data_IF_093308106453
#
_entry.id   IF_093308106453
#
_cell.length_a   1.000
_cell.length_b   1.000
_cell.length_c   1.000
_cell.angle_alpha   90.00
_cell.angle_beta   90.00
_cell.angle_gamma   90.00
#
_symmetry.space_group_name_H-M   'P 1'
#
loop_
_entity.id
_entity.type
_entity.pdbx_description
1 polymer ?
#
# COMPACT_ATOMS: atom_id res chain seq x y z
N UNK A 1 -42.51 27.49 7.83
CA UNK A 1 -42.12 26.10 8.53
C UNK A 1 -41.14 25.41 7.44
N UNK A 2 -40.06 24.68 8.08
CA UNK A 2 -39.56 23.74 7.79
C UNK A 2 -39.93 22.61 7.23
N UNK A 3 -39.99 21.97 6.28
CA UNK A 3 -40.25 20.45 6.24
C UNK A 3 -39.41 19.78 6.81
N UNK A 4 -39.82 18.50 7.83
CA UNK A 4 -38.72 17.98 8.46
C UNK A 4 -38.21 16.60 7.06
N UNK A 5 -38.73 17.02 6.05
CA UNK A 5 -38.04 16.05 5.01
C UNK A 5 -36.60 17.11 4.68
N UNK A 6 -36.69 18.24 4.24
CA UNK A 6 -35.71 19.06 3.82
C UNK A 6 -34.23 18.91 4.69
N UNK A 7 -34.70 19.10 6.44
CA UNK A 7 -33.61 18.83 7.00
C UNK A 7 -32.78 16.99 7.01
N UNK A 8 -33.70 16.50 6.60
CA UNK A 8 -33.23 15.21 6.75
C UNK A 8 -32.43 14.92 5.58
N UNK A 9 -32.73 15.38 4.57
CA UNK A 9 -31.60 15.60 2.91
C UNK A 9 -30.97 16.43 3.36
N UNK A 10 -30.89 17.74 3.95
CA UNK A 10 -29.56 18.53 4.30
C UNK A 10 -28.45 17.56 4.80
N UNK A 11 -28.81 17.14 6.20
CA UNK A 11 -28.12 16.17 7.37
C UNK A 11 -27.43 15.14 6.11
N UNK A 12 -28.27 14.54 5.62
CA UNK A 12 -27.78 13.50 4.79
C UNK A 12 -27.20 13.84 3.43
N UNK A 13 -26.90 14.78 3.07
CA UNK A 13 -26.10 15.38 1.83
C UNK A 13 -24.60 15.57 3.05
N UNK A 14 -25.08 16.46 4.22
CA UNK A 14 -23.36 17.03 5.05
C UNK A 14 -22.95 15.78 4.98
N UNK A 15 -23.55 14.61 5.38
CA UNK A 15 -22.80 13.18 5.52
C UNK A 15 -21.93 12.62 4.51
N UNK A 16 -22.12 12.69 3.44
CA UNK A 16 -21.44 12.20 2.52
C UNK A 16 -20.45 12.48 1.85
N UNK A 17 -19.38 11.92 1.45
CA UNK A 17 -18.33 12.67 0.98
C UNK A 17 -17.89 13.48 -0.20
N UNK A 18 -17.38 14.77 0.17
CA UNK A 18 -17.00 16.05 -0.72
C UNK A 18 -17.07 15.40 -2.02
N UNK A 19 -17.34 14.58 -2.68
CA UNK A 19 -16.98 14.13 -4.08
C UNK A 19 -18.26 13.71 -4.38
N UNK A 20 -19.02 13.15 -4.06
CA UNK A 20 -20.86 12.39 -3.84
C UNK A 20 -21.30 13.82 -3.54
N UNK A 21 -21.26 14.66 -2.64
CA UNK A 21 -21.77 15.85 -1.98
C UNK A 21 -22.44 16.91 -3.44
N UNK A 22 -21.60 17.17 -4.41
CA UNK A 22 -21.39 18.15 -5.15
C UNK A 22 -22.78 17.51 -6.23
N UNK A 23 -22.74 16.27 -6.71
CA UNK A 23 -23.06 15.64 -7.56
C UNK A 23 -24.37 15.62 -7.02
N UNK A 24 -24.80 14.71 -5.79
CA UNK A 24 -26.45 14.89 -4.90
C UNK A 24 -27.01 16.15 -4.74
N UNK A 25 -26.41 17.54 -4.17
CA UNK A 25 -26.98 18.61 -4.21
C UNK A 25 -27.35 18.94 -5.76
N UNK A 26 -26.41 18.84 -6.47
CA UNK A 26 -27.00 19.42 -7.95
C UNK A 26 -28.01 18.64 -8.96
N UNK A 27 -28.20 17.18 -8.03
CA UNK A 27 -29.90 16.83 -8.36
C UNK A 27 -30.68 17.08 -7.39
N UNK A 28 -30.67 18.22 -6.84
CA UNK A 28 -32.04 18.22 -5.83
C UNK A 28 -32.56 17.65 -5.39
N UNK A 29 -32.63 16.41 -4.57
CA UNK A 29 -33.22 15.20 -4.42
C UNK A 29 -34.46 16.10 -3.28
N UNK A 30 -36.04 15.81 -3.65
CA UNK A 30 -37.18 16.37 -3.40
C UNK A 30 -37.26 15.54 -1.92
N UNK A 31 -36.38 13.81 -1.95
CA UNK A 31 -37.08 13.28 -0.72
C UNK A 31 -35.56 12.35 0.04
N UNK A 32 -35.58 12.23 1.19
CA UNK A 32 -34.40 11.42 1.72
C UNK A 32 -34.18 9.70 0.36
N UNK A 33 -35.03 9.11 0.07
CA UNK A 33 -34.87 7.93 -0.92
C UNK A 33 -34.62 8.28 -1.98
N UNK A 34 -34.68 9.26 -2.65
CA UNK A 34 -33.94 9.57 -4.12
C UNK A 34 -32.72 9.88 -3.62
N UNK A 35 -32.39 10.90 -2.80
CA UNK A 35 -30.96 11.38 -2.00
C UNK A 35 -29.98 10.04 -1.88
N UNK A 36 -30.32 8.93 -1.12
CA UNK A 36 -30.01 7.25 -0.50
C UNK A 36 -29.73 7.17 -2.54
N UNK A 37 -30.78 6.51 -3.11
CA UNK A 37 -30.59 5.85 -4.72
C UNK A 37 -29.46 6.83 -5.68
N UNK A 38 -29.53 8.08 -5.76
CA UNK A 38 -28.62 8.64 -5.95
C UNK A 38 -26.87 8.36 -5.84
N UNK A 39 -26.68 8.64 -4.11
CA UNK A 39 -25.22 8.23 -3.73
C UNK A 39 -25.41 6.74 -3.55
N UNK A 40 -25.86 5.60 -3.80
CA UNK A 40 -25.91 4.59 -4.50
C UNK A 40 -25.47 4.28 -6.02
N UNK A 41 -25.46 5.20 -6.62
CA UNK A 41 -25.73 4.85 -8.20
C UNK A 41 -24.24 5.37 -8.37
N UNK A 42 -23.75 6.30 -7.21
CA UNK A 42 -22.84 7.19 -7.67
C UNK A 42 -21.22 6.72 -7.15
N UNK A 43 -21.47 5.89 -5.83
CA UNK A 43 -21.13 4.54 -5.28
C UNK A 43 -20.66 3.39 -6.00
N UNK A 44 -21.43 3.01 -6.91
CA UNK A 44 -20.59 1.47 -8.03
C UNK A 44 -20.01 2.43 -9.14
N UNK A 45 -20.45 3.51 -9.73
CA UNK A 45 -20.02 3.96 -10.69
C UNK A 45 -18.84 4.45 -10.34
N UNK A 46 -18.16 5.48 -9.13
CA UNK A 46 -16.68 5.80 -9.02
C UNK A 46 -15.84 4.21 -8.32
N UNK A 47 -16.67 3.32 -7.66
CA UNK A 47 -15.68 2.09 -8.07
C UNK A 47 -15.87 1.32 -8.36
N UNK A 48 -16.43 1.48 -9.99
CA UNK A 48 -16.37 1.21 -11.45
C UNK A 48 -15.06 1.91 -12.43
N UNK A 49 -15.12 2.91 -12.23
CA UNK A 49 -14.37 4.06 -12.78
C UNK A 49 -12.97 4.07 -12.05
N UNK A 50 -12.80 3.18 -11.19
CA UNK A 50 -11.58 3.51 -10.14
C UNK A 50 -11.28 4.67 -9.61
N UNK A 51 -12.60 5.84 -9.43
CA UNK A 51 -11.69 6.88 -9.17
C UNK A 51 -11.53 6.91 -7.64
N UNK A 52 -12.19 6.30 -6.52
CA UNK A 52 -12.31 5.84 -5.25
C UNK A 52 -11.15 4.60 -5.38
N UNK A 53 -9.86 5.25 -6.08
CA UNK A 53 -9.42 4.67 -5.50
C UNK A 53 -8.97 4.62 -3.81
N UNK A 54 -8.79 3.83 -2.63
CA UNK A 54 -8.50 4.69 -1.36
C UNK A 54 -6.88 5.19 -1.32
N UNK A 55 -6.92 6.14 -1.62
CA UNK A 55 -5.58 6.51 -1.11
C UNK A 55 -4.43 6.04 -0.34
N UNK A 56 -3.74 4.93 -0.50
CA UNK A 56 -3.17 4.56 0.14
C UNK A 56 -2.01 5.77 0.86
N UNK A 57 -2.62 6.29 2.21
CA UNK A 57 -1.97 7.21 2.87
C UNK A 57 -1.05 6.05 3.89
N UNK A 58 -0.23 5.75 2.76
CA UNK A 58 0.95 4.54 3.75
C UNK A 58 2.12 3.93 2.25
N UNK A 59 2.32 4.45 1.25
CA UNK A 59 3.10 4.22 0.08
C UNK A 59 3.35 5.03 -0.56
N UNK A 60 4.27 5.70 0.12
CA UNK A 60 5.56 6.46 -0.57
C UNK A 60 6.43 5.40 -1.55
N UNK A 61 6.28 6.10 -2.54
CA UNK A 61 7.49 5.83 -3.86
C UNK A 61 8.33 4.78 -3.05
N UNK A 62 8.31 3.85 -3.96
CA UNK A 62 9.74 3.23 -4.43
C UNK A 62 9.26 2.81 -5.75
N UNK A 63 9.95 3.53 -6.77
CA UNK A 63 10.01 3.58 -8.17
C UNK A 63 11.83 4.21 -7.79
N UNK A 64 12.31 2.97 -7.70
CA UNK A 64 14.25 3.11 -8.02
C UNK A 64 14.41 1.46 -8.75
N UNK A 65 13.84 2.05 -10.10
CA UNK A 65 14.37 0.74 -11.18
C UNK A 65 15.05 2.14 -12.06
N UNK A 66 16.83 2.04 -11.81
CA UNK A 66 17.72 2.77 -12.67
C UNK A 66 18.41 3.64 -12.63
N UNK A 67 19.43 3.49 -12.10
CA UNK A 67 20.52 4.58 -12.18
C UNK A 67 22.08 3.36 -12.64
N UNK A 68 22.26 3.40 -13.72
CA UNK A 68 23.41 2.04 -14.43
C UNK A 68 24.23 3.20 -13.68
N UNK A 69 25.55 3.10 -12.90
CA UNK A 69 26.83 3.34 -13.42
C UNK A 69 28.05 2.26 -12.26
N UNK A 70 28.66 1.74 -13.20
CA UNK A 70 29.78 1.43 -13.15
C UNK A 70 30.77 1.41 -11.80
N UNK A 71 30.99 0.33 -11.07
CA UNK A 71 32.09 0.54 -10.50
C UNK A 71 32.64 -0.59 -10.11
N UNK A 72 33.82 -0.54 -11.55
CA UNK A 72 34.81 -1.49 -11.30
C UNK A 72 35.68 -1.79 -9.79
N UNK A 73 35.28 -2.52 -9.34
CA UNK A 73 36.74 -2.95 -8.09
C UNK A 73 36.88 -4.25 -7.79
N UNK A 74 37.67 -5.17 -8.47
CA UNK A 74 38.34 -6.15 -8.39
C UNK A 74 39.15 -6.39 -6.83
N UNK A 75 39.02 -7.28 -6.18
CA UNK A 75 40.25 -7.88 -5.28
C UNK A 75 40.53 -9.01 -5.36
N UNK A 76 41.49 -8.80 -6.25
CA UNK A 76 42.48 -9.93 -5.95
C UNK A 76 43.08 -10.95 -5.79
N UNK A 77 42.77 -11.85 -6.59
CA UNK A 77 43.66 -13.28 -6.43
C UNK A 77 44.83 -13.54 -5.41
N UNK A 78 44.66 -13.75 -3.89
CA UNK A 78 45.52 -14.81 -2.80
C UNK A 78 45.12 -15.90 -3.14
N UNK A 79 45.38 -17.02 -4.20
CA UNK A 79 45.92 -18.25 -4.21
C UNK A 79 47.16 -18.72 -3.23
N UNK A 80 46.48 -19.17 -1.95
CA UNK A 80 47.86 -19.23 -0.81
C UNK A 80 47.19 -20.86 -0.97
N UNK A 81 48.09 -21.76 -1.69
CA UNK A 81 48.50 -23.20 -1.99
C UNK A 81 48.56 -23.84 -0.51
N UNK A 82 47.61 -24.19 0.53
CA UNK A 82 47.68 -24.74 1.36
C UNK A 82 47.61 -26.29 1.08
N UNK A 83 48.99 -26.80 0.55
CA UNK A 83 49.47 -28.29 0.32
C UNK A 83 49.21 -28.76 1.76
N UNK A 84 47.74 -30.00 1.50
CA UNK A 84 47.40 -31.06 2.22
C UNK A 84 48.66 -31.86 2.02
N UNK A 85 49.37 -31.97 3.46
CA UNK A 85 50.25 -33.07 4.21
C UNK A 85 49.62 -34.08 5.47
N UNK A 86 49.12 -35.19 5.28
CA UNK A 86 48.36 -36.36 5.84
C UNK A 86 50.19 -36.21 6.62
N UNK A 87 49.72 -36.61 8.38
CA UNK A 87 50.82 -37.30 9.20
C UNK A 87 49.68 -37.79 9.95
N UNK A 88 50.13 -39.36 9.66
CA UNK A 88 49.80 -40.39 10.00
C UNK A 88 50.10 -40.79 11.79
N UNK A 89 49.56 -41.08 12.58
CA UNK A 89 49.36 -41.62 13.68
C UNK A 89 50.31 -41.70 14.89
N UNK A 90 50.00 -41.71 16.05
CA UNK A 90 50.05 -42.49 16.91
C UNK A 90 50.57 -42.42 18.69
N UNK A 91 49.82 -42.72 19.50
CA UNK A 91 49.92 -42.50 20.74
C UNK A 91 50.26 -41.17 21.60
N UNK A 92 50.10 -41.18 22.47
CA UNK A 92 49.67 -42.37 23.83
C UNK A 92 48.99 -41.60 25.05
N UNK A 93 48.76 -42.98 25.86
CA UNK A 93 48.24 -42.76 27.11
C UNK A 93 48.88 -41.55 28.09
N UNK A 94 47.86 -40.94 28.92
CA UNK A 94 47.94 -40.90 30.12
C UNK A 94 47.52 -39.98 30.85
N UNK A 95 46.44 -39.35 31.70
CA UNK A 95 45.64 -40.18 33.30
C UNK A 95 45.98 -38.56 33.59
N UNK A 96 45.54 -38.33 35.22
CA UNK A 96 45.14 -37.51 35.83
C UNK A 96 43.71 -36.75 35.67
N UNK A 97 42.87 -36.27 36.28
CA UNK A 97 42.85 -36.85 38.20
C UNK A 97 40.91 -37.37 37.96
#
# INVERSE_FOLDING_TARGET
MVTPEDKRIDRYIWGLAPEMRGMVTSANPLTIQSAVALANRLTIDAVRAGVWKKDNVGNTRREDNQSRNRGRGNPDKRQRTAVWKPRSSKENLSKTE
#
